data_IF_780357951634
#
_entry.id   IF_780357951634
#
_cell.length_a   1.000
_cell.length_b   1.000
_cell.length_c   1.000
_cell.angle_alpha   90.00
_cell.angle_beta   90.00
_cell.angle_gamma   90.00
#
_symmetry.space_group_name_H-M   'P 1'
#
loop_
_entity.id
_entity.type
_entity.pdbx_description
1 polymer ?
#
# COMPACT_ATOMS: atom_id res chain seq x y z
N UNK A 1 -13.84 -9.28 14.79
CA UNK A 1 -13.93 -10.52 14.17
C UNK A 1 -12.24 -10.54 13.75
N UNK A 2 -10.96 -10.32 14.18
CA UNK A 2 -9.40 -10.21 13.76
C UNK A 2 -9.47 -10.40 12.23
N UNK A 3 -9.02 -9.33 11.63
CA UNK A 3 -8.75 -8.75 10.64
C UNK A 3 -7.12 -9.37 10.40
N UNK A 4 -6.84 -9.95 8.91
CA UNK A 4 -5.70 -10.97 9.52
C UNK A 4 -4.75 -9.61 8.16
N UNK A 5 -3.74 -9.16 8.40
CA UNK A 5 -3.14 -8.18 7.30
C UNK A 5 -1.69 -8.43 7.45
N UNK A 6 -1.64 -7.67 6.43
CA UNK A 6 0.14 -8.06 5.75
C UNK A 6 0.84 -6.70 6.32
N UNK A 7 1.59 -6.43 6.35
CA UNK A 7 2.27 -4.80 6.89
C UNK A 7 3.59 -4.90 5.68
N UNK A 8 3.58 -4.07 4.26
CA UNK A 8 4.64 -4.08 3.76
C UNK A 8 5.36 -2.40 3.98
N UNK A 9 6.79 -2.56 4.27
CA UNK A 9 7.39 -1.44 4.55
C UNK A 9 8.42 -1.32 4.18
N UNK A 10 9.50 -0.11 4.38
CA UNK A 10 10.74 0.14 4.20
C UNK A 10 11.68 -0.56 5.53
N UNK A 11 12.82 -0.37 6.04
CA UNK A 11 13.13 -0.57 7.02
C UNK A 11 13.19 0.78 8.30
N UNK A 12 12.99 1.49 7.00
CA UNK A 12 13.24 2.91 7.83
C UNK A 12 12.18 3.64 8.43
N UNK A 13 10.75 3.10 8.00
CA UNK A 13 9.72 2.95 8.70
C UNK A 13 9.14 2.33 9.26
N UNK A 14 10.50 1.28 10.15
CA UNK A 14 10.10 0.03 11.30
C UNK A 14 9.33 0.77 12.60
N UNK A 15 9.38 2.52 12.81
CA UNK A 15 8.84 2.63 13.89
C UNK A 15 7.23 2.90 13.69
N UNK A 16 7.12 3.01 12.53
CA UNK A 16 4.98 3.17 12.38
C UNK A 16 5.03 1.78 12.14
N UNK A 17 5.37 0.75 11.37
CA UNK A 17 5.09 -1.00 11.58
C UNK A 17 4.91 -0.94 13.21
N UNK A 18 5.60 -1.16 14.07
CA UNK A 18 5.65 -1.16 15.07
C UNK A 18 4.19 -0.13 16.40
N UNK A 19 3.76 0.93 15.81
CA UNK A 19 3.03 1.91 16.29
C UNK A 19 1.60 1.03 16.19
N UNK A 20 1.64 0.76 14.83
CA UNK A 20 0.79 -0.04 14.05
C UNK A 20 0.39 -1.44 14.90
N UNK A 21 1.31 -2.30 15.38
CA UNK A 21 1.39 -3.56 15.95
C UNK A 21 0.78 -3.31 17.44
N UNK A 22 1.61 -2.10 18.27
CA UNK A 22 1.35 -2.50 19.60
C UNK A 22 0.55 -0.98 20.21
N UNK A 23 0.60 0.23 19.65
CA UNK A 23 -0.14 1.39 20.34
C UNK A 23 -1.84 1.23 19.19
N UNK A 24 -1.74 0.51 18.75
CA UNK A 24 -3.61 0.63 18.04
C UNK A 24 -3.94 -0.66 18.41
N UNK A 25 -5.56 -0.25 19.05
CA UNK A 25 -6.81 -1.01 19.51
C UNK A 25 -7.25 -1.34 18.28
N UNK A 26 -6.64 -2.18 17.29
CA UNK A 26 -7.18 -2.42 16.19
C UNK A 26 -6.90 -4.17 16.47
N UNK A 27 -8.23 -4.68 15.90
CA UNK A 27 -8.22 -6.24 15.89
C UNK A 27 -7.70 -7.11 15.22
N UNK A 28 -6.04 -6.81 15.00
CA UNK A 28 -5.65 -7.33 13.70
C UNK A 28 -4.61 -8.21 13.87
N UNK A 29 -4.39 -9.07 13.15
CA UNK A 29 -2.74 -10.16 13.36
C UNK A 29 -2.11 -10.17 11.99
N UNK A 30 -0.88 -8.77 12.43
CA UNK A 30 -0.05 -8.78 11.51
C UNK A 30 0.91 -10.06 10.90
N UNK A 31 0.82 -10.17 9.86
CA UNK A 31 1.83 -11.50 8.95
C UNK A 31 3.17 -10.81 8.39
N UNK A 32 3.48 -9.89 8.61
CA UNK A 32 4.48 -9.09 7.63
C UNK A 32 5.86 -10.07 7.96
N UNK A 33 6.94 -9.67 7.36
CA UNK A 33 8.08 -10.48 7.21
C UNK A 33 8.79 -10.01 8.21
N UNK A 34 9.48 -10.51 9.24
CA UNK A 34 10.43 -9.92 10.22
C UNK A 34 11.80 -9.94 9.93
N UNK A 35 12.52 -10.66 8.91
CA UNK A 35 13.42 -11.02 8.08
C UNK A 35 13.22 -11.35 6.67
N UNK A 36 14.18 -11.55 5.82
CA UNK A 36 13.84 -11.52 4.67
C UNK A 36 13.97 -13.12 4.05
N UNK A 37 13.90 -13.42 3.44
CA UNK A 37 13.61 -14.56 2.86
C UNK A 37 14.88 -15.39 2.35
N UNK A 38 15.87 -16.04 3.20
CA UNK A 38 17.13 -16.24 2.52
C UNK A 38 17.35 -17.20 0.72
N UNK A 39 17.49 -16.63 -0.40
CA UNK A 39 17.13 -17.62 -1.58
C UNK A 39 16.88 -16.19 -2.44
N UNK A 40 18.24 -17.01 -3.71
CA UNK A 40 17.91 -16.24 -4.74
C UNK A 40 17.27 -16.74 -5.88
N UNK A 41 16.32 -17.47 -5.65
CA UNK A 41 15.04 -17.90 -6.47
C UNK A 41 14.03 -17.07 -5.82
N UNK A 42 13.98 -16.38 -7.39
CA UNK A 42 12.52 -15.08 -6.97
C UNK A 42 10.92 -15.92 -6.72
N UNK A 43 10.66 -17.05 -7.46
CA UNK A 43 10.06 -18.05 -7.62
C UNK A 43 9.70 -18.87 -5.96
N UNK A 44 10.82 -19.15 -5.18
CA UNK A 44 10.46 -19.25 -4.32
C UNK A 44 10.58 -18.40 -3.47
N UNK A 45 10.41 -17.32 -3.44
CA UNK A 45 10.51 -15.93 -2.40
C UNK A 45 8.97 -15.27 -2.67
N UNK A 46 8.59 -15.64 -4.08
CA UNK A 46 7.20 -15.38 -3.86
C UNK A 46 5.79 -16.36 -4.12
N UNK A 47 6.81 -17.55 -3.95
CA UNK A 47 5.53 -18.47 -3.34
C UNK A 47 5.37 -18.67 -1.51
N UNK A 48 6.69 -18.33 -0.73
CA UNK A 48 6.90 -18.19 0.45
C UNK A 48 6.22 -17.24 0.89
N UNK A 49 6.11 -16.02 0.32
CA UNK A 49 5.47 -15.24 0.80
C UNK A 49 3.98 -15.43 0.88
N UNK A 50 3.69 -15.98 -0.47
CA UNK A 50 1.83 -16.06 -0.94
C UNK A 50 1.40 -17.01 0.26
N UNK A 51 2.21 -18.47 0.16
CA UNK A 51 1.87 -19.51 1.49
C UNK A 51 2.09 -19.25 2.71
N UNK A 52 3.14 -18.38 3.44
CA UNK A 52 3.25 -18.50 4.72
C UNK A 52 2.97 -17.30 5.44
N UNK A 53 2.71 -16.09 4.67
CA UNK A 53 2.39 -14.94 5.11
C UNK A 53 0.86 -14.12 4.79
N UNK A 54 0.95 -14.56 3.46
CA UNK A 54 -0.49 -13.76 2.62
C UNK A 54 -1.64 -14.96 2.91
N UNK A 55 -1.28 -15.62 3.03
CA UNK A 55 -2.15 -17.38 2.49
C UNK A 55 -3.78 -17.02 3.33
N UNK A 56 -3.70 -16.27 4.49
CA UNK A 56 -5.13 -15.57 5.48
C UNK A 56 -4.86 -14.03 5.75
N UNK A 57 -4.29 -13.44 5.24
CA UNK A 57 -4.22 -12.16 4.96
C UNK A 57 -5.64 -12.19 3.69
N UNK A 58 -6.49 -10.75 4.60
CA UNK A 58 -7.53 -10.39 2.99
C UNK A 58 -7.18 -8.81 2.86
N UNK A 59 -6.05 -8.14 3.81
CA UNK A 59 -5.67 -6.67 3.63
C UNK A 59 -3.90 -6.53 3.38
N UNK A 60 -3.44 -5.80 2.38
CA UNK A 60 -2.32 -5.90 2.59
C UNK A 60 -1.90 -4.00 3.12
N UNK A 61 -0.74 -3.18 3.96
CA UNK A 61 -1.09 -2.21 4.53
C UNK A 61 0.56 -1.85 3.60
N UNK A 62 0.26 -1.40 2.63
CA UNK A 62 1.69 0.00 2.20
C UNK A 62 2.01 0.83 2.96
N UNK A 63 3.13 0.67 3.52
CA UNK A 63 3.07 2.43 3.94
C UNK A 63 4.50 3.18 3.13
N UNK A 64 3.78 4.28 2.87
CA UNK A 64 4.34 5.05 1.98
C UNK A 64 5.49 6.11 2.53
N UNK A 65 6.26 5.89 2.54
CA UNK A 65 7.15 6.69 3.63
C UNK A 65 8.20 7.43 2.29
N UNK A 66 9.65 8.09 2.99
CA UNK A 66 10.62 9.00 2.21
C UNK A 66 11.31 7.62 1.04
N UNK A 67 11.31 6.64 1.25
CA UNK A 67 12.70 5.59 0.64
C UNK A 67 11.47 4.94 -0.08
N UNK A 68 10.49 3.97 0.46
CA UNK A 68 9.36 3.53 -0.55
C UNK A 68 8.99 3.79 -2.26
N UNK A 69 9.71 5.24 -2.70
CA UNK A 69 9.16 5.26 -3.98
C UNK A 69 10.23 4.42 -5.15
N UNK A 70 9.79 3.85 -6.19
CA UNK A 70 10.21 3.53 -7.25
C UNK A 70 11.57 4.04 -7.41
N UNK A 71 11.88 5.51 -7.56
CA UNK A 71 12.73 6.22 -7.71
C UNK A 71 13.54 6.63 -7.10
N UNK A 72 13.43 6.06 -5.67
CA UNK A 72 14.30 6.88 -4.18
C UNK A 72 15.67 6.50 -4.69
N UNK A 73 16.40 7.30 -4.48
CA UNK A 73 17.76 7.15 -4.85
C UNK A 73 18.54 6.35 -3.63
N UNK A 74 19.79 5.32 -4.60
CA UNK A 74 20.16 4.16 -3.32
C UNK A 74 19.50 3.45 -2.12
N UNK A 75 17.97 3.23 -2.73
CA UNK A 75 17.21 2.19 -2.16
C UNK A 75 16.96 1.25 -2.94
N UNK A 76 17.33 0.05 -2.53
CA UNK A 76 16.71 -1.42 -2.94
C UNK A 76 14.99 -1.65 -2.73
N UNK A 77 14.41 -1.37 -3.75
CA UNK A 77 12.47 -1.55 -3.65
C UNK A 77 12.18 -3.15 -3.75
N UNK A 78 13.18 -3.92 -4.09
CA UNK A 78 13.19 -5.74 -4.24
C UNK A 78 12.17 -5.75 -3.67
N UNK A 79 12.08 -6.18 -2.07
CA UNK A 79 11.58 -6.50 -0.99
C UNK A 79 9.54 -6.15 -1.14
N UNK A 80 9.66 -4.59 -0.97
CA UNK A 80 8.57 -4.14 -1.49
C UNK A 80 7.85 -4.75 -2.09
N UNK A 81 8.09 -4.41 -3.14
CA UNK A 81 7.87 -5.05 -4.75
C UNK A 81 7.09 -6.13 -4.72
N UNK A 82 8.30 -7.33 -4.13
CA UNK A 82 7.32 -8.82 -4.49
C UNK A 82 6.22 -9.06 -3.34
N UNK A 83 6.70 -7.99 -2.31
CA UNK A 83 5.22 -8.25 -1.24
C UNK A 83 4.42 -7.98 -1.80
N UNK A 84 3.79 -6.57 -2.36
CA UNK A 84 3.02 -6.07 -3.24
C UNK A 84 2.34 -6.75 -4.57
N UNK A 85 3.46 -7.52 -5.28
CA UNK A 85 3.51 -8.53 -6.42
C UNK A 85 2.47 -9.48 -5.66
N UNK A 86 2.57 -10.13 -4.88
CA UNK A 86 2.72 -11.63 -3.63
C UNK A 86 0.85 -10.93 -3.56
N UNK A 87 0.64 -9.58 -2.81
CA UNK A 87 -0.23 -9.34 -2.39
C UNK A 87 -1.40 -9.52 -3.54
N UNK A 88 -1.10 -9.13 -4.79
CA UNK A 88 -1.80 -8.80 -6.22
C UNK A 88 -1.98 -9.80 -6.66
N UNK A 89 -1.24 -11.09 -6.42
CA UNK A 89 -1.48 -11.77 -6.68
C UNK A 89 -2.96 -12.72 -7.06
N UNK A 90 -3.56 -13.32 -7.99
CA UNK A 90 -5.09 -13.65 -7.90
C UNK A 90 -4.64 -15.40 -8.35
N UNK A 91 -4.54 -16.28 -8.08
CA UNK A 91 -4.58 -17.98 -8.51
C UNK A 91 -5.29 -18.89 -7.83
N UNK A 92 -4.78 -20.23 -7.88
CA UNK A 92 -5.60 -20.96 -7.34
C UNK A 92 -4.81 -21.18 -5.81
N UNK A 93 -5.28 -21.44 -4.57
CA UNK A 93 -5.16 -20.84 -3.37
C UNK A 93 -4.72 -20.03 -2.74
N UNK A 94 -4.90 -19.10 -3.65
CA UNK A 94 -4.55 -17.38 -3.13
C UNK A 94 -5.32 -16.45 -3.82
N UNK A 95 -6.37 -15.64 -2.96
CA UNK A 95 -7.20 -14.48 -3.69
C UNK A 95 -6.36 -12.86 -3.16
N UNK A 96 -6.37 -12.52 -4.29
CA UNK A 96 -5.98 -10.76 -4.19
C UNK A 96 -6.25 -9.78 -2.96
N UNK A 97 -5.09 -9.60 -2.30
CA UNK A 97 -5.99 -9.04 -1.15
C UNK A 97 -5.96 -7.33 -1.57
N UNK A 98 -7.03 -6.69 -0.61
CA UNK A 98 -7.23 -5.40 -0.74
C UNK A 98 -6.06 -4.56 -0.23
N UNK A 99 -5.49 -3.28 -1.10
CA UNK A 99 -4.51 -2.65 -0.62
C UNK A 99 -4.92 -0.80 0.03
N UNK A 100 -4.12 -0.80 1.54
CA UNK A 100 -3.88 0.04 2.13
C UNK A 100 -2.88 0.98 1.97
N UNK A 101 -2.61 1.81 1.17
CA UNK A 101 -1.38 2.87 1.18
C UNK A 101 -1.65 4.34 2.18
N UNK A 102 -0.88 3.51 3.47
CA UNK A 102 -1.33 4.50 3.91
C UNK A 102 0.59 5.94 4.04
N UNK A 103 -0.10 6.90 3.89
CA UNK A 103 1.12 8.14 3.48
C UNK A 103 1.71 8.63 5.07
N UNK A 104 2.35 8.52 4.85
CA UNK A 104 3.33 8.77 5.86
C UNK A 104 3.84 10.67 6.23
N UNK A 105 3.51 10.94 7.56
CA UNK A 105 3.79 12.46 7.16
C UNK A 105 4.95 13.06 6.35
N UNK A 106 5.88 12.63 6.02
CA UNK A 106 7.04 13.20 5.32
C UNK A 106 6.84 12.53 3.73
N UNK A 107 5.48 12.53 3.65
CA UNK A 107 5.20 12.11 2.31
C UNK A 107 3.78 13.24 1.63
N UNK A 108 3.40 13.85 2.78
CA UNK A 108 1.98 14.06 2.93
C UNK A 108 1.86 15.44 1.55
N UNK A 109 3.03 16.46 1.43
CA UNK A 109 3.09 17.62 0.45
C UNK A 109 3.47 16.62 -0.97
N UNK A 110 4.25 15.32 -1.10
CA UNK A 110 4.71 15.10 -2.20
C UNK A 110 3.57 13.93 -2.73
N UNK A 111 2.31 13.65 -1.88
CA UNK A 111 1.36 12.96 -2.10
C UNK A 111 0.05 13.71 -2.59
N UNK A 112 -0.12 14.68 -1.77
CA UNK A 112 -1.37 15.47 -1.42
C UNK A 112 -1.09 16.93 -1.88
N UNK A 113 -1.85 17.04 -3.46
CA UNK A 113 -1.25 18.08 -3.87
C UNK A 113 -2.52 19.27 -3.67
N UNK A 114 -3.21 18.91 -2.85
CA UNK A 114 -4.52 19.99 -2.53
C UNK A 114 -6.16 19.74 -3.67
N UNK A 115 -6.71 20.77 -3.92
CA UNK A 115 -7.95 20.97 -5.24
C UNK A 115 -7.24 21.95 -6.59
N UNK A 116 -7.71 21.27 -6.95
CA UNK A 116 -7.29 21.93 -8.30
C UNK A 116 -9.19 21.95 -9.39
N UNK A 117 -9.19 22.78 -9.86
CA UNK A 117 -10.67 23.13 -11.13
C UNK A 117 -10.44 21.71 -12.18
N UNK A 118 -11.16 21.31 -12.37
CA UNK A 118 -11.00 20.34 -13.68
C UNK A 118 -11.87 21.19 -14.81
N UNK A 119 -10.65 21.08 -15.94
CA UNK A 119 -11.34 21.71 -17.11
C UNK A 119 -12.43 20.91 -17.89
N UNK A 120 -12.69 19.53 -17.56
CA UNK A 120 -13.60 19.11 -18.14
C UNK A 120 -15.28 19.53 -17.61
N UNK A 121 -15.14 19.22 -16.21
CA UNK A 121 -16.69 19.36 -15.38
C UNK A 121 -16.58 20.72 -14.65
N UNK A 122 -15.31 21.38 -14.64
CA UNK A 122 -15.21 22.96 -13.79
C UNK A 122 -15.65 22.78 -12.13
N UNK A 123 -15.53 21.56 -11.77
CA UNK A 123 -15.62 21.32 -10.37
C UNK A 123 -14.18 21.27 -9.91
N UNK A 124 -13.94 21.47 -9.06
CA UNK A 124 -12.77 21.05 -7.78
C UNK A 124 -12.85 19.89 -7.73
N UNK A 125 -11.31 19.16 -7.88
CA UNK A 125 -11.10 17.62 -7.58
C UNK A 125 -10.04 17.62 -6.62
N UNK A 126 -10.14 16.99 -5.67
CA UNK A 126 -8.66 16.49 -5.15
C UNK A 126 -7.45 16.05 -5.70
N UNK A 127 -6.30 16.19 -5.85
CA UNK A 127 -5.35 15.73 -6.94
C UNK A 127 -4.37 15.24 -5.52
N UNK A 128 -4.26 13.78 -6.07
CA UNK A 128 -2.96 12.65 -5.59
C UNK A 128 -2.04 12.41 -6.46
N UNK A 129 -0.84 12.63 -6.14
CA UNK A 129 0.64 12.46 -6.75
C UNK A 129 0.60 10.86 -6.94
N UNK A 130 0.37 10.11 -7.64
CA UNK A 130 0.77 8.39 -7.45
C UNK A 130 1.77 8.05 -8.48
N UNK A 131 2.69 7.96 -8.45
CA UNK A 131 3.86 7.84 -9.49
C UNK A 131 5.21 7.33 -8.78
N UNK A 132 6.08 6.92 -9.50
CA UNK A 132 7.35 6.75 -9.54
C UNK A 132 8.34 7.28 -8.65
N UNK A 133 7.84 8.81 -7.98
CA UNK A 133 8.11 9.89 -6.99
C UNK A 133 7.95 9.42 -5.95
N UNK A 134 6.94 9.09 -5.80
CA UNK A 134 5.99 8.65 -4.61
C UNK A 134 5.31 7.54 -4.26
N UNK A 135 5.48 6.30 -4.68
CA UNK A 135 5.33 4.95 -4.52
C UNK A 135 6.05 4.64 -5.58
N UNK A 136 5.84 2.80 -5.18
CA UNK A 136 6.35 1.89 -6.22
C UNK A 136 5.48 2.25 -7.36
N UNK A 137 5.71 1.23 -8.48
CA UNK A 137 4.79 0.79 -9.93
C UNK A 137 3.62 -0.27 -9.51
N UNK A 138 3.85 -1.40 -8.37
CA UNK A 138 2.95 -2.43 -7.77
C UNK A 138 1.65 -1.74 -7.14
N UNK A 139 2.18 -0.55 -6.58
CA UNK A 139 0.99 0.42 -6.17
C UNK A 139 0.54 1.17 -7.27
N UNK A 140 1.09 1.90 -7.69
CA UNK A 140 0.79 2.98 -8.83
C UNK A 140 -0.01 2.53 -9.92
N UNK A 141 0.26 1.54 -10.47
CA UNK A 141 -0.27 0.96 -11.87
C UNK A 141 -1.83 0.23 -11.55
N UNK A 142 -1.70 0.03 -10.32
CA UNK A 142 -3.01 -0.92 -9.41
C UNK A 142 -4.10 -0.04 -8.94
N UNK A 143 -3.15 1.41 -8.64
CA UNK A 143 -4.48 2.23 -7.87
C UNK A 143 -5.92 2.74 -8.31
N UNK A 144 -5.87 3.15 -10.07
CA UNK A 144 -7.07 3.45 -10.37
C UNK A 144 -7.30 2.03 -10.99
N UNK A 145 -8.71 2.37 -10.98
CA UNK A 145 -9.61 1.43 -12.19
C UNK A 145 -9.88 1.60 -13.28
N UNK A 146 -9.42 1.28 -14.59
CA UNK A 146 -9.24 1.75 -15.38
C UNK A 146 -10.35 1.84 -15.86
N UNK A 147 -10.93 2.96 -16.72
CA UNK A 147 -12.45 3.75 -16.98
C UNK A 147 -12.57 4.31 -18.23
N UNK A 148 -13.24 4.29 -19.03
CA UNK A 148 -13.73 4.94 -20.15
C UNK A 148 -14.33 6.55 -20.34
N UNK A 149 -14.33 6.61 -19.67
CA UNK A 149 -15.26 7.99 -19.56
C UNK A 149 -15.26 8.75 -17.96
N UNK A 150 -14.84 10.12 -17.57
CA UNK A 150 -14.78 10.76 -16.29
C UNK A 150 -13.50 11.71 -16.32
N UNK A 151 -13.80 12.39 -15.75
CA UNK A 151 -12.41 13.42 -15.47
C UNK A 151 -12.22 12.58 -14.38
N UNK A 152 -12.55 12.35 -13.09
CA UNK A 152 -11.75 12.05 -11.93
C UNK A 152 -12.37 10.72 -11.00
N UNK A 153 -11.64 10.11 -10.71
CA UNK A 153 -12.17 8.61 -10.01
C UNK A 153 -12.50 8.96 -8.22
N UNK A 154 -13.61 8.15 -8.64
CA UNK A 154 -14.12 8.31 -6.98
C UNK A 154 -13.75 7.18 -6.21
N UNK A 155 -14.18 6.85 -4.91
CA UNK A 155 -13.32 5.88 -4.05
C UNK A 155 -13.65 4.53 -4.40
N UNK A 156 -15.15 4.41 -4.63
CA UNK A 156 -15.31 3.09 -5.89
C UNK A 156 -14.82 2.30 -7.32
N UNK A 157 -14.29 3.66 -7.57
CA UNK A 157 -13.15 3.65 -9.02
C UNK A 157 -11.57 3.23 -8.49
N UNK A 158 -11.09 2.93 -7.61
CA UNK A 158 -10.19 2.86 -6.93
C UNK A 158 -9.63 1.08 -6.69
N UNK A 159 -8.82 0.71 -6.83
CA UNK A 159 -8.54 -0.75 -6.50
C UNK A 159 -8.02 -0.72 -4.96
N UNK A 160 -6.61 0.21 -5.02
CA UNK A 160 -6.27 0.75 -3.49
C UNK A 160 -6.78 1.73 -2.73
N UNK A 161 -7.00 1.63 -1.66
CA UNK A 161 -7.19 2.60 -0.36
C UNK A 161 -6.02 3.62 0.08
N UNK A 162 -6.33 5.51 -0.38
CA UNK A 162 -5.09 5.63 0.51
C UNK A 162 -5.42 6.65 1.18
N UNK A 163 -4.42 6.51 2.21
CA UNK A 163 -5.24 6.92 3.77
C UNK A 163 -3.64 8.39 4.45
N UNK A 164 -4.00 9.11 4.70
CA UNK A 164 -2.75 9.50 5.52
C UNK A 164 -2.92 8.85 7.63
N UNK A 165 -1.07 8.56 7.53
CA UNK A 165 -1.27 8.21 8.90
C UNK A 165 -1.98 9.02 10.08
N UNK A 166 -2.42 10.34 10.23
CA UNK A 166 -3.10 10.77 11.20
C UNK A 166 -4.24 10.38 11.17
N UNK A 167 -5.27 10.27 9.85
CA UNK A 167 -6.66 9.86 10.18
C UNK A 167 -6.80 7.96 10.02
N UNK A 168 -5.58 7.51 10.07
CA UNK A 168 -5.23 5.96 10.05
C UNK A 168 -5.92 5.97 11.44
N UNK A 169 -4.72 6.46 11.85
CA UNK A 169 -4.10 6.50 13.62
C UNK A 169 -5.38 6.57 14.45
N UNK A 170 -6.07 7.70 13.64
CA UNK A 170 -7.26 8.00 14.82
C UNK A 170 -8.68 6.98 14.38
N UNK A 171 -8.88 6.35 13.34
CA UNK A 171 -9.85 5.65 13.13
C UNK A 171 -9.58 4.38 12.17
N UNK A 172 -8.48 3.55 12.74
CA UNK A 172 -8.02 2.30 11.59
C UNK A 172 -8.81 1.39 11.18
N UNK A 173 -10.22 1.18 12.11
CA UNK A 173 -11.53 0.71 11.76
C UNK A 173 -12.31 0.84 10.63
N UNK A 174 -11.93 1.80 10.19
CA UNK A 174 -12.94 2.90 9.03
C UNK A 174 -11.90 2.23 7.67
N UNK A 175 -11.19 1.63 7.92
CA UNK A 175 -10.20 1.44 6.24
C UNK A 175 -9.86 0.47 6.67
#
# INVERSE_FOLDING_TARGET
MAHKCFISFKTEDMDYKKKIQEDMDVDMIDKSLDEPINSDDEDYIMCKIREDYLADSTVTIYLIGEYSAENSFLQDQTYIKRELQASLYNGENNTKNGILGIVLPSMYDKVYKGKEQCSVCGKNHNIVCINDNTTIKEFSYNYYIPKESGCSWSEDERYCVLVKWEDFKNDPETY
#
